data_IF_562553233254
#
_entry.id   IF_562553233254
#
_cell.length_a   1.000
_cell.length_b   1.000
_cell.length_c   1.000
_cell.angle_alpha   90.00
_cell.angle_beta   90.00
_cell.angle_gamma   90.00
#
_symmetry.space_group_name_H-M   'P 1'
#
loop_
_entity.id
_entity.type
_entity.pdbx_description
1 polymer ?
#
# COMPACT_ATOMS: atom_id res chain seq x y z
N UNK A 1 24.46 -25.28 -41.81
CA UNK A 1 23.25 -24.81 -40.95
C UNK A 1 23.69 -24.38 -39.40
N UNK A 2 23.10 -23.18 -39.10
CA UNK A 2 23.07 -22.08 -37.98
C UNK A 2 21.74 -22.41 -37.50
N UNK A 3 21.67 -23.17 -36.40
CA UNK A 3 20.20 -23.39 -35.99
C UNK A 3 20.04 -21.55 -34.90
N UNK A 4 19.40 -20.79 -35.69
CA UNK A 4 18.62 -19.80 -34.24
C UNK A 4 17.78 -20.73 -33.33
N UNK A 5 18.16 -20.17 -32.10
CA UNK A 5 17.59 -20.64 -31.54
C UNK A 5 16.73 -19.91 -30.98
N UNK A 6 15.31 -20.32 -30.87
CA UNK A 6 14.31 -19.48 -30.35
C UNK A 6 15.29 -18.69 -29.10
N UNK A 7 15.13 -17.79 -28.89
CA UNK A 7 15.11 -17.42 -27.26
C UNK A 7 13.60 -17.84 -26.90
N UNK A 8 13.44 -19.00 -26.08
CA UNK A 8 12.05 -19.24 -24.93
C UNK A 8 11.95 -18.16 -24.57
N UNK A 9 11.08 -16.95 -24.71
CA UNK A 9 10.42 -15.71 -23.88
C UNK A 9 10.21 -16.70 -22.22
N UNK A 10 11.11 -16.10 -21.65
CA UNK A 10 11.24 -16.27 -20.24
C UNK A 10 10.31 -16.67 -19.48
N UNK A 11 9.08 -16.87 -18.99
CA UNK A 11 8.22 -16.70 -18.56
C UNK A 11 7.92 -17.00 -16.77
N UNK A 12 7.76 -15.97 -15.85
CA UNK A 12 7.47 -16.81 -14.87
C UNK A 12 6.18 -16.42 -14.08
N UNK A 13 5.50 -17.12 -13.13
CA UNK A 13 4.35 -17.47 -13.02
C UNK A 13 4.03 -15.93 -11.76
N UNK A 14 3.84 -14.98 -12.59
CA UNK A 14 3.74 -13.62 -11.82
C UNK A 14 2.41 -13.51 -10.85
N UNK A 15 1.39 -13.36 -12.17
CA UNK A 15 -0.37 -13.68 -11.64
C UNK A 15 -0.74 -14.90 -10.79
N UNK A 16 -0.60 -15.87 -11.28
CA UNK A 16 -0.93 -16.97 -10.51
C UNK A 16 -0.24 -17.56 -9.45
N UNK A 17 1.22 -17.21 -8.68
CA UNK A 17 1.95 -17.09 -7.88
C UNK A 17 2.41 -16.12 -6.75
N UNK A 18 3.09 -15.45 -7.69
CA UNK A 18 3.59 -14.43 -6.87
C UNK A 18 3.02 -13.22 -6.42
N UNK A 19 2.17 -12.36 -7.31
CA UNK A 19 1.55 -11.11 -7.44
C UNK A 19 0.02 -11.78 -6.05
N UNK A 20 0.05 -10.41 -5.46
CA UNK A 20 -0.92 -10.85 -4.46
C UNK A 20 -0.59 -9.53 -2.95
N UNK A 21 -1.51 -9.57 -2.01
CA UNK A 21 -0.72 -8.75 -1.02
C UNK A 21 -0.34 -9.88 0.11
N UNK A 22 0.79 -8.79 0.86
CA UNK A 22 1.87 -9.79 1.74
C UNK A 22 1.29 -8.94 3.04
N UNK A 23 1.39 -9.79 4.59
CA UNK A 23 1.30 -9.27 5.52
C UNK A 23 2.35 -9.18 6.47
N UNK A 24 2.98 -8.69 6.57
CA UNK A 24 4.30 -9.06 7.76
C UNK A 24 4.80 -7.45 8.25
N UNK A 25 6.28 -7.81 8.84
CA UNK A 25 6.31 -7.14 9.91
C UNK A 25 7.92 -6.36 9.40
N UNK A 26 8.15 -5.09 9.38
CA UNK A 26 9.73 -4.21 8.58
C UNK A 26 10.18 -3.47 10.31
N UNK A 27 11.57 -3.86 9.99
CA UNK A 27 12.74 -2.97 10.99
C UNK A 27 13.05 -1.95 10.21
N UNK A 28 13.60 -0.71 10.77
CA UNK A 28 13.92 0.65 9.78
C UNK A 28 15.27 0.91 11.04
N UNK A 29 16.16 0.99 10.01
CA UNK A 29 17.36 1.46 10.45
C UNK A 29 17.96 2.78 9.53
N UNK A 30 18.83 3.33 10.78
CA UNK A 30 19.62 4.37 9.55
C UNK A 30 21.11 3.27 9.61
N UNK A 31 21.66 3.48 7.87
CA UNK A 31 22.79 2.56 7.68
C UNK A 31 23.96 3.06 8.57
N UNK A 32 24.34 1.90 8.82
CA UNK A 32 25.41 1.88 9.88
C UNK A 32 25.11 2.16 11.34
N UNK A 33 24.49 1.83 11.84
CA UNK A 33 23.47 1.94 13.23
C UNK A 33 23.04 0.13 13.14
N UNK A 34 22.99 0.02 13.94
CA UNK A 34 22.29 -1.61 14.31
C UNK A 34 21.15 -1.65 15.09
N UNK A 35 21.13 -0.85 15.72
CA UNK A 35 19.35 -0.72 16.49
C UNK A 35 18.44 0.25 15.53
N UNK A 36 17.25 -0.35 15.63
CA UNK A 36 15.95 -0.09 14.43
C UNK A 36 15.24 1.13 15.28
N UNK A 37 15.54 2.27 14.62
CA UNK A 37 14.55 3.47 14.87
C UNK A 37 12.82 3.23 14.84
N UNK A 38 12.50 1.98 14.21
CA UNK A 38 11.60 1.61 14.48
C UNK A 38 11.69 0.25 14.23
N UNK A 39 11.00 -0.52 14.59
CA UNK A 39 10.95 -2.33 15.08
C UNK A 39 9.33 -2.76 14.84
N UNK A 40 9.52 -3.87 14.11
CA UNK A 40 8.23 -4.83 14.82
C UNK A 40 6.43 -3.93 14.02
N UNK A 41 7.04 -3.37 13.08
CA UNK A 41 6.19 -2.47 11.93
C UNK A 41 5.19 -3.17 11.40
N UNK A 42 3.86 -3.54 11.71
CA UNK A 42 2.87 -4.21 10.86
C UNK A 42 2.48 -3.66 9.14
N UNK A 43 3.14 -4.01 8.38
CA UNK A 43 3.09 -3.49 7.09
C UNK A 43 2.34 -4.55 6.52
N UNK A 44 1.18 -4.33 4.90
CA UNK A 44 1.53 -4.88 4.00
C UNK A 44 2.26 -4.29 2.61
N UNK A 45 2.59 -5.01 1.85
CA UNK A 45 3.11 -5.21 0.74
C UNK A 45 2.22 -5.33 -0.36
N UNK A 46 2.62 -4.80 -1.23
CA UNK A 46 1.43 -5.55 -2.98
C UNK A 46 2.25 -5.74 -3.90
N UNK A 47 2.18 -7.04 -4.50
CA UNK A 47 3.24 -7.32 -5.28
C UNK A 47 2.05 -7.49 -6.18
N UNK A 48 2.51 -6.88 -8.04
CA UNK A 48 2.06 -7.17 -9.06
C UNK A 48 2.70 -7.12 -10.21
N UNK A 49 2.31 -7.87 -11.20
CA UNK A 49 2.92 -7.75 -12.28
C UNK A 49 3.12 -6.71 -12.89
N UNK A 50 4.74 -6.80 -12.85
CA UNK A 50 5.34 -5.35 -14.25
C UNK A 50 5.51 -5.95 -15.55
N UNK A 51 6.00 -7.26 -15.89
CA UNK A 51 6.05 -7.77 -17.18
C UNK A 51 6.25 -9.55 -16.85
N UNK A 52 6.66 -10.37 -17.49
CA UNK A 52 6.81 -11.62 -17.89
C UNK A 52 7.50 -12.00 -16.95
N UNK A 53 8.86 -11.10 -16.83
CA UNK A 53 10.17 -11.38 -15.86
C UNK A 53 10.48 -10.35 -14.46
N UNK A 54 9.34 -9.81 -14.14
CA UNK A 54 9.43 -8.40 -13.81
C UNK A 54 8.06 -8.35 -12.91
N UNK A 55 8.67 -8.33 -11.21
CA UNK A 55 7.42 -7.60 -10.49
C UNK A 55 7.03 -5.62 -10.12
N UNK A 56 6.17 -5.34 -9.94
CA UNK A 56 6.11 -4.15 -8.91
C UNK A 56 5.75 -4.43 -7.57
N UNK A 57 6.05 -3.58 -6.93
CA UNK A 57 6.27 -3.51 -5.41
C UNK A 57 5.22 -1.97 -5.55
N UNK A 58 4.39 -2.05 -3.86
CA UNK A 58 3.58 -0.76 -3.58
C UNK A 58 3.40 -1.10 -1.99
N UNK A 59 3.90 -0.09 -1.31
CA UNK A 59 3.61 0.22 -0.26
C UNK A 59 2.62 0.99 0.31
N UNK A 60 1.44 1.11 0.30
CA UNK A 60 0.72 2.31 0.43
C UNK A 60 0.42 2.86 1.44
N UNK A 61 0.28 4.31 2.02
CA UNK A 61 -0.21 5.22 2.83
C UNK A 61 1.32 5.03 3.64
N UNK A 62 2.46 4.44 3.51
CA UNK A 62 3.39 4.18 4.54
C UNK A 62 3.63 5.12 5.53
N UNK A 63 3.83 4.84 6.96
CA UNK A 63 3.82 5.42 7.97
C UNK A 63 4.35 5.53 8.93
N UNK A 64 5.46 5.97 9.41
CA UNK A 64 6.81 4.96 10.24
C UNK A 64 6.63 5.98 11.89
N UNK A 65 6.53 5.62 12.77
CA UNK A 65 6.20 6.18 14.47
C UNK A 65 8.07 6.33 14.95
N UNK A 66 8.16 7.21 14.82
CA UNK A 66 9.77 7.59 15.46
C UNK A 66 9.31 8.18 16.56
N UNK A 67 9.91 7.80 18.15
CA UNK A 67 9.62 8.55 19.00
C UNK A 67 8.64 8.91 19.79
N UNK A 68 7.73 8.03 19.63
CA UNK A 68 5.95 8.17 19.48
C UNK A 68 5.30 9.20 18.37
N UNK A 69 6.18 9.87 17.93
CA UNK A 69 5.47 10.54 16.51
C UNK A 69 5.08 9.91 15.68
N UNK A 70 4.12 9.82 14.94
CA UNK A 70 3.58 9.05 13.76
C UNK A 70 3.76 10.29 12.63
N UNK A 71 4.54 9.75 11.49
CA UNK A 71 5.18 10.47 10.50
C UNK A 71 4.42 9.81 9.60
N UNK A 72 4.05 10.38 8.14
CA UNK A 72 3.39 9.52 7.03
C UNK A 72 4.77 10.21 6.08
N UNK A 73 4.80 8.86 5.26
CA UNK A 73 6.20 9.00 4.41
C UNK A 73 5.46 9.15 3.29
N UNK A 74 3.89 8.26 2.93
CA UNK A 74 3.66 8.21 1.64
C UNK A 74 3.76 7.02 0.83
N UNK A 75 3.58 6.59 -0.24
CA UNK A 75 3.20 6.03 -1.09
C UNK A 75 4.46 5.24 -1.79
N UNK A 76 4.99 4.58 -1.19
CA UNK A 76 6.66 3.61 -1.74
C UNK A 76 6.28 2.53 -3.11
N UNK A 77 6.59 2.86 -4.09
CA UNK A 77 6.16 2.39 -5.56
C UNK A 77 7.78 2.11 -6.11
N UNK A 78 7.99 0.63 -6.74
CA UNK A 78 9.34 0.04 -7.76
C UNK A 78 8.45 -0.08 -8.40
N UNK A 79 8.68 0.02 -9.36
CA UNK A 79 7.67 0.03 -10.91
C UNK A 79 8.16 -1.29 -11.57
N UNK A 80 9.58 -1.56 -11.32
CA UNK A 80 10.04 -2.72 -12.21
C UNK A 80 10.98 -2.82 -11.50
N UNK A 81 11.13 -4.49 -10.52
CA UNK A 81 11.37 -5.27 -10.11
C UNK A 81 11.72 -6.41 -10.84
N UNK A 82 12.75 -6.38 -11.63
CA UNK A 82 13.59 -7.99 -12.32
C UNK A 82 13.57 -8.93 -11.47
N UNK A 83 13.11 -10.26 -12.01
CA UNK A 83 12.92 -11.47 -11.35
C UNK A 83 14.12 -12.52 -12.22
N UNK A 84 14.51 -13.17 -10.61
CA UNK A 84 15.56 -14.45 -11.14
C UNK A 84 15.10 -15.43 -10.62
N UNK A 85 14.87 -16.66 -11.32
CA UNK A 85 14.59 -17.68 -10.16
C UNK A 85 15.78 -18.47 -9.83
N UNK A 86 15.12 -18.75 -8.34
CA UNK A 86 16.01 -19.20 -7.33
C UNK A 86 15.55 -20.29 -6.73
N UNK A 87 15.87 -21.55 -7.08
CA UNK A 87 15.06 -22.81 -6.58
C UNK A 87 13.42 -22.77 -6.50
N UNK A 88 12.74 -22.49 -5.31
CA UNK A 88 11.57 -22.74 -5.42
C UNK A 88 10.88 -21.09 -5.35
N UNK A 89 11.61 -20.01 -5.34
CA UNK A 89 11.69 -18.69 -5.30
C UNK A 89 12.47 -17.97 -6.24
N UNK A 90 12.30 -16.72 -6.30
CA UNK A 90 12.78 -15.95 -7.03
C UNK A 90 13.35 -14.61 -6.43
N UNK A 91 14.42 -14.26 -6.81
CA UNK A 91 15.12 -13.07 -6.37
C UNK A 91 14.65 -12.25 -7.46
N UNK A 92 14.33 -10.95 -6.89
CA UNK A 92 14.17 -9.90 -7.48
C UNK A 92 14.69 -8.50 -6.66
N UNK A 93 15.18 -7.15 -8.34
CA UNK A 93 15.73 -6.17 -7.33
C UNK A 93 15.27 -5.24 -8.21
N UNK A 94 14.86 -3.77 -7.74
CA UNK A 94 14.52 -2.64 -8.82
C UNK A 94 15.27 -1.51 -7.83
N UNK A 95 15.41 -0.55 -8.74
CA UNK A 95 15.47 0.50 -8.04
C UNK A 95 14.78 2.01 -8.71
N UNK A 96 14.09 3.02 -8.05
CA UNK A 96 12.93 4.35 -8.63
C UNK A 96 13.51 5.17 -7.75
N UNK A 97 13.70 6.00 -8.42
CA UNK A 97 13.53 7.50 -7.96
C UNK A 97 12.16 8.16 -7.08
N UNK A 98 12.14 8.32 -6.06
CA UNK A 98 10.49 8.46 -5.59
C UNK A 98 10.54 9.94 -4.67
N UNK A 99 9.38 10.74 -5.25
CA UNK A 99 9.10 12.09 -4.42
C UNK A 99 8.30 11.53 -3.51
N UNK A 100 8.65 11.82 -1.91
CA UNK A 100 8.06 11.60 -0.82
C UNK A 100 7.93 12.84 -0.22
N UNK A 101 7.16 12.37 1.03
CA UNK A 101 6.61 14.24 2.07
C UNK A 101 8.19 14.13 2.76
N UNK A 102 9.15 13.34 2.45
CA UNK A 102 10.52 13.02 3.27
C UNK A 102 11.63 14.06 1.90
N UNK A 103 11.06 14.32 0.94
CA UNK A 103 11.65 14.91 -0.15
C UNK A 103 12.07 13.94 -1.19
N UNK A 104 13.02 14.11 -2.08
CA UNK A 104 13.37 13.51 -3.34
C UNK A 104 14.66 12.20 -2.49
N UNK A 105 13.79 10.90 -2.65
CA UNK A 105 14.85 9.38 -2.64
C UNK A 105 15.24 8.78 -3.70
N UNK A 106 16.10 8.24 -3.56
CA UNK A 106 16.96 7.13 -4.81
C UNK A 106 16.60 6.00 -3.60
N UNK A 107 15.44 5.29 -4.28
CA UNK A 107 15.16 3.62 -3.72
C UNK A 107 15.92 2.24 -4.00
N UNK A 108 16.61 1.72 -3.58
CA UNK A 108 16.58 0.48 -4.21
C UNK A 108 15.87 -0.46 -3.42
N UNK A 109 15.73 -1.94 -4.16
CA UNK A 109 14.90 -2.85 -3.41
C UNK A 109 15.68 -3.71 -3.99
N UNK A 110 15.78 -4.70 -3.09
CA UNK A 110 16.07 -6.36 -3.14
C UNK A 110 15.72 -7.50 -1.91
N UNK A 111 15.29 -8.48 -2.78
CA UNK A 111 14.58 -9.47 -2.02
C UNK A 111 14.85 -11.28 -2.72
N UNK A 112 13.41 -11.76 -2.07
CA UNK A 112 13.06 -13.23 -2.76
C UNK A 112 11.63 -12.90 -2.34
N UNK A 113 10.57 -13.49 -3.52
CA UNK A 113 9.15 -13.77 -3.07
C UNK A 113 9.45 -15.65 -3.88
N UNK A 114 8.63 -15.77 -3.13
CA UNK A 114 7.71 -16.97 -3.64
C UNK A 114 6.10 -17.83 -3.19
N UNK A 115 5.50 -18.93 -3.27
CA UNK A 115 4.05 -18.05 -3.45
C UNK A 115 3.37 -17.83 -2.55
N UNK A 116 4.23 -18.71 -1.02
CA UNK A 116 3.64 -17.61 0.19
C UNK A 116 4.06 -16.73 1.25
N UNK A 117 5.58 -16.07 0.69
CA UNK A 117 6.13 -15.34 1.26
C UNK A 117 6.96 -14.50 0.48
N UNK A 118 7.57 -13.56 1.12
CA UNK A 118 8.56 -11.83 0.84
C UNK A 118 9.29 -11.67 1.88
N UNK A 119 10.53 -11.80 1.58
CA UNK A 119 11.70 -11.22 2.55
C UNK A 119 12.53 -10.03 1.66
N UNK A 120 12.47 -8.94 1.90
CA UNK A 120 13.06 -8.06 0.94
C UNK A 120 13.88 -7.07 2.07
N UNK A 121 14.43 -6.14 1.30
CA UNK A 121 15.39 -5.02 1.73
C UNK A 121 15.29 -3.86 0.67
N UNK A 122 14.76 -2.99 1.78
CA UNK A 122 14.87 -1.35 1.27
C UNK A 122 16.16 -0.38 1.32
N UNK A 123 16.28 -0.09 0.68
CA UNK A 123 17.29 1.10 0.92
C UNK A 123 16.95 2.34 0.52
N UNK A 124 16.71 3.15 1.03
CA UNK A 124 16.58 4.50 1.15
C UNK A 124 17.68 5.62 1.00
N UNK A 125 18.05 6.58 -0.15
CA UNK A 125 19.14 7.28 -0.21
C UNK A 125 18.14 8.71 0.10
N UNK A 126 18.16 9.67 0.76
CA UNK A 126 16.91 10.97 0.52
C UNK A 126 18.08 12.14 0.75
N UNK A 127 17.50 12.86 -0.23
CA UNK A 127 18.09 14.05 -0.16
C UNK A 127 18.88 14.72 0.88
N UNK A 128 19.93 15.00 0.99
CA UNK A 128 20.53 15.87 1.94
C UNK A 128 21.33 14.99 3.10
N UNK A 129 21.32 13.76 2.59
CA UNK A 129 22.55 12.63 3.26
C UNK A 129 21.69 11.47 3.96
N UNK A 130 20.44 11.76 4.53
CA UNK A 130 20.23 10.28 5.26
C UNK A 130 20.14 8.94 4.28
N UNK A 131 20.42 8.40 4.79
CA UNK A 131 20.54 6.98 4.70
C UNK A 131 19.88 5.66 5.65
N UNK A 132 17.98 5.34 4.93
CA UNK A 132 17.93 4.51 5.35
C UNK A 132 17.89 3.17 5.40
N UNK A 133 17.73 2.08 6.01
CA UNK A 133 17.69 0.55 5.53
C UNK A 133 15.98 0.28 6.31
N UNK A 134 15.49 -0.10 5.55
CA UNK A 134 14.35 -1.35 5.59
C UNK A 134 13.99 -2.77 5.41
N UNK A 135 14.30 -3.44 6.70
CA UNK A 135 14.31 -5.10 6.36
C UNK A 135 12.56 -5.38 6.18
N UNK A 136 12.36 -6.36 5.53
CA UNK A 136 10.42 -6.83 5.43
C UNK A 136 10.35 -8.20 5.43
N UNK A 137 9.67 -8.70 6.32
CA UNK A 137 9.36 -10.15 5.89
C UNK A 137 7.87 -10.27 6.34
N UNK A 138 6.97 -10.76 5.30
CA UNK A 138 5.46 -10.83 5.43
C UNK A 138 5.38 -12.13 4.33
N UNK A 139 3.88 -12.77 5.02
CA UNK A 139 3.15 -13.52 4.16
C UNK A 139 2.34 -13.89 3.30
N UNK A 140 2.20 -14.37 2.20
CA UNK A 140 0.99 -13.94 1.66
C UNK A 140 -0.09 -13.85 1.72
N UNK A 141 -1.32 -13.13 1.75
CA UNK A 141 -2.77 -12.74 2.11
C UNK A 141 -3.30 -14.05 1.56
N UNK A 142 -3.89 -14.72 2.23
CA UNK A 142 -5.42 -15.64 1.07
C UNK A 142 -6.12 -14.83 0.57
N UNK A 143 -6.50 -15.00 -0.86
CA UNK A 143 -7.80 -14.26 -1.42
C UNK A 143 -9.26 -14.40 -0.29
N UNK A 144 -9.69 -14.99 0.08
CA UNK A 144 -10.46 -15.00 1.25
C UNK A 144 -9.76 -13.49 2.57
N UNK A 145 -9.11 -13.18 2.18
CA UNK A 145 -9.03 -11.84 3.26
C UNK A 145 -8.63 -10.87 2.36
N UNK A 146 -9.94 -9.86 2.46
CA UNK A 146 -9.88 -8.94 1.76
C UNK A 146 -9.27 -7.73 2.58
N UNK A 147 -8.22 -6.81 1.63
CA UNK A 147 -7.08 -6.54 2.90
C UNK A 147 -7.28 -4.90 2.05
N UNK A 148 -8.41 -4.24 1.44
CA UNK A 148 -9.26 -3.06 1.48
C UNK A 148 -10.22 -2.88 2.04
N UNK A 149 -10.13 -2.14 3.09
CA UNK A 149 -10.85 -1.14 4.21
C UNK A 149 -11.35 0.15 3.25
N UNK A 150 -11.98 0.37 2.23
CA UNK A 150 -12.21 1.48 1.20
C UNK A 150 -13.73 1.47 1.70
N UNK A 151 -14.27 2.49 2.01
CA UNK A 151 -15.59 3.46 1.20
C UNK A 151 -15.89 3.44 -0.26
N UNK A 152 -16.37 2.50 -0.61
CA UNK A 152 -16.50 2.10 -2.12
C UNK A 152 -17.77 3.65 -2.59
N UNK A 153 -18.89 3.89 -1.73
CA UNK A 153 -20.11 4.79 -1.75
C UNK A 153 -20.28 5.32 -0.69
N UNK A 154 -20.52 6.59 -0.92
CA UNK A 154 -21.43 7.26 -0.11
C UNK A 154 -22.31 8.34 -0.21
N UNK A 155 -23.43 7.86 0.11
CA UNK A 155 -24.92 8.75 -0.23
C UNK A 155 -25.65 9.06 1.07
N UNK A 156 -26.38 10.43 1.14
CA UNK A 156 -27.46 10.74 2.57
C UNK A 156 -28.09 11.46 1.72
N UNK A 157 -29.59 10.78 1.45
CA UNK A 157 -30.66 11.40 0.95
C UNK A 157 -31.35 12.44 1.95
N UNK A 158 -31.38 13.36 1.64
CA UNK A 158 -31.37 14.53 3.16
C UNK A 158 -32.09 16.10 2.20
N UNK A 159 -32.85 16.58 2.71
CA UNK A 159 -33.18 18.04 1.68
C UNK A 159 -32.01 18.85 2.38
N UNK A 160 -31.28 19.25 3.76
CA UNK A 160 -30.51 19.65 3.80
C UNK A 160 -28.95 19.76 2.93
N UNK A 161 -28.78 18.57 2.08
CA UNK A 161 -27.97 18.04 1.31
C UNK A 161 -27.91 18.88 -0.44
N UNK A 162 -27.08 20.46 0.04
CA UNK A 162 -27.39 21.04 -1.34
C UNK A 162 -26.01 20.84 -2.12
N UNK A 163 -24.89 19.86 -2.20
CA UNK A 163 -23.94 19.46 -2.56
C UNK A 163 -23.93 18.01 -2.10
N UNK A 164 -23.93 16.80 -3.26
CA UNK A 164 -23.54 15.59 -2.76
C UNK A 164 -22.11 15.11 -2.30
N UNK A 165 -22.76 14.19 -1.74
CA UNK A 165 -20.62 13.56 -1.20
C UNK A 165 -19.86 13.37 -2.03
N UNK A 166 -18.68 14.22 -1.71
CA UNK A 166 -17.44 13.20 -2.62
C UNK A 166 -16.35 12.27 -1.96
N UNK A 167 -16.33 11.27 -2.30
CA UNK A 167 -14.90 10.37 -1.56
C UNK A 167 -14.02 10.67 -2.05
N UNK A 168 -12.67 11.81 -1.22
CA UNK A 168 -11.14 11.91 -1.39
C UNK A 168 -10.56 10.92 -1.10
N UNK A 169 -10.32 9.72 -1.18
CA UNK A 169 -9.38 8.77 -0.71
C UNK A 169 -7.88 9.40 -0.80
N UNK A 170 -7.35 10.31 -1.22
CA UNK A 170 -6.21 11.09 -1.30
C UNK A 170 -5.90 11.61 0.18
N UNK A 171 -7.44 12.07 0.68
CA UNK A 171 -7.05 12.71 2.02
C UNK A 171 -7.85 12.05 2.72
N UNK A 172 -8.41 11.10 2.87
CA UNK A 172 -8.66 10.05 3.76
C UNK A 172 -10.39 11.01 4.68
N UNK A 173 -10.71 11.89 3.52
CA UNK A 173 -12.08 12.52 3.35
C UNK A 173 -12.99 12.28 2.79
N UNK A 174 -14.82 12.46 3.02
CA UNK A 174 -15.71 12.59 2.76
C UNK A 174 -16.31 13.75 2.56
N UNK A 175 -16.58 15.14 1.39
CA UNK A 175 -17.48 16.04 1.74
C UNK A 175 -18.13 16.25 1.05
N UNK A 176 -19.21 17.10 1.67
CA UNK A 176 -20.34 17.49 1.47
C UNK A 176 -20.95 18.93 1.69
N UNK A 177 -22.05 19.20 0.96
CA UNK A 177 -22.35 20.88 1.64
C UNK A 177 -23.58 20.51 2.07
N UNK A 178 -24.17 21.28 3.32
CA UNK A 178 -25.88 21.49 3.73
C UNK A 178 -25.79 22.98 3.66
N UNK A 179 -27.04 23.15 3.43
CA UNK A 179 -27.87 24.32 3.22
C UNK A 179 -27.34 25.35 4.52
N UNK A 180 -27.08 26.43 4.70
CA UNK A 180 -26.75 27.53 5.68
C UNK A 180 -28.04 27.27 6.66
N UNK A 181 -29.05 27.30 6.30
CA UNK A 181 -30.24 27.05 7.70
C UNK A 181 -30.76 26.02 8.45
N UNK A 182 -29.33 24.59 7.67
CA UNK A 182 -29.24 23.19 8.53
C UNK A 182 -28.50 23.48 10.31
N UNK A 183 -29.23 23.46 10.84
CA UNK A 183 -29.66 22.88 12.77
C UNK A 183 -28.54 21.92 13.17
N UNK A 184 -27.51 22.18 14.09
CA UNK A 184 -27.08 21.43 14.56
C UNK A 184 -28.02 19.60 14.76
N UNK A 185 -29.13 20.00 14.93
CA UNK A 185 -30.15 18.80 15.26
C UNK A 185 -30.75 18.01 13.76
N UNK A 186 -31.08 18.78 12.66
CA UNK A 186 -30.29 18.43 11.13
C UNK A 186 -29.34 17.30 11.01
N UNK A 187 -28.32 17.77 11.50
CA UNK A 187 -26.82 17.46 11.64
C UNK A 187 -26.42 15.91 11.54
N UNK A 188 -27.41 15.74 13.06
CA UNK A 188 -27.49 14.73 13.91
C UNK A 188 -28.45 14.08 13.54
N UNK A 189 -29.30 14.17 12.41
CA UNK A 189 -30.56 13.40 12.25
C UNK A 189 -30.23 12.85 10.64
N UNK A 190 -28.89 13.12 10.12
CA UNK A 190 -28.38 12.81 8.63
C UNK A 190 -28.32 11.25 9.00
N UNK A 191 -28.87 10.12 8.14
CA UNK A 191 -28.49 9.31 7.75
C UNK A 191 -28.08 8.83 7.04
N UNK A 192 -26.09 8.44 6.58
CA UNK A 192 -25.75 8.27 5.62
C UNK A 192 -25.52 6.49 5.37
N UNK A 193 -25.39 6.47 4.35
CA UNK A 193 -25.91 5.28 3.53
C UNK A 193 -24.51 5.04 2.66
N UNK A 194 -23.73 3.91 3.38
CA UNK A 194 -22.18 3.76 3.16
C UNK A 194 -21.65 2.62 2.42
N UNK A 195 -21.59 1.95 1.44
CA UNK A 195 -20.71 1.04 0.55
C UNK A 195 -18.99 1.06 1.09
N UNK A 196 -18.91 -0.44 1.39
CA UNK A 196 -17.91 -0.80 1.96
C UNK A 196 -17.27 -1.59 1.24
N UNK A 197 -15.92 -2.12 0.69
CA UNK A 197 -14.99 -2.99 -0.11
C UNK A 197 -15.48 -4.51 0.70
N UNK A 198 -15.27 -5.23 0.11
CA UNK A 198 -16.06 -6.75 0.00
C UNK A 198 -15.32 -7.66 1.40
N UNK A 199 -16.45 -7.90 2.58
CA UNK A 199 -15.75 -8.42 3.78
C UNK A 199 -15.15 -7.18 4.50
N UNK A 200 -14.92 -6.12 4.42
CA UNK A 200 -14.62 -4.71 5.75
C UNK A 200 -16.19 -4.53 6.13
N UNK A 201 -16.06 -3.87 7.02
CA UNK A 201 -16.83 -3.41 7.91
C UNK A 201 -16.95 -1.77 8.22
N UNK A 202 -17.48 -0.99 8.44
CA UNK A 202 -18.00 0.52 8.70
C UNK A 202 -18.47 0.30 10.46
N UNK A 203 -18.37 1.36 11.39
CA UNK A 203 -17.97 1.93 12.26
C UNK A 203 -18.41 3.39 12.33
N UNK A 204 -19.36 3.75 12.83
CA UNK A 204 -20.50 3.74 12.90
C UNK A 204 -21.44 3.08 11.62
N UNK A 205 -22.45 2.27 11.86
CA UNK A 205 -22.97 1.10 11.14
C UNK A 205 -23.94 2.77 9.75
N UNK A 206 -23.57 1.96 8.76
CA UNK A 206 -24.14 1.94 7.02
C UNK A 206 -26.05 2.18 7.73
N UNK A 207 -26.74 3.37 7.26
CA UNK A 207 -28.04 3.91 7.58
C UNK A 207 -28.48 3.90 8.71
N UNK A 208 -27.83 4.43 9.67
CA UNK A 208 -27.78 4.97 11.35
C UNK A 208 -27.69 6.30 11.13
N UNK A 209 -28.71 7.43 12.13
CA UNK A 209 -28.10 8.41 12.62
C UNK A 209 -26.64 8.80 12.90
N UNK A 210 -26.09 9.74 13.13
CA UNK A 210 -24.58 10.27 13.84
C UNK A 210 -24.62 11.05 14.71
N UNK A 211 -24.77 10.60 16.14
CA UNK A 211 -24.46 11.74 17.28
C UNK A 211 -23.18 12.26 16.91
#
# INVERSE_FOLDING_TARGET
FMRCRDDDDVKYPVDSELAGAYKGTMDVYYVGVSTPIASDMVQKVYISKASDTAVKLELRNFTITVAGTELLIGDITVDNCALTKSGDAYKFSGNQTLSLVVGSCNTSVSGTVGKNAVDMVIDVDVEGGMKVKVNYKGTKLSGSENTEAKITDFTIDDEVITVAPVIDDAKSAITFKVNDEATEEDLKALVPVIAVSEKATVTPASGVAQD
#
